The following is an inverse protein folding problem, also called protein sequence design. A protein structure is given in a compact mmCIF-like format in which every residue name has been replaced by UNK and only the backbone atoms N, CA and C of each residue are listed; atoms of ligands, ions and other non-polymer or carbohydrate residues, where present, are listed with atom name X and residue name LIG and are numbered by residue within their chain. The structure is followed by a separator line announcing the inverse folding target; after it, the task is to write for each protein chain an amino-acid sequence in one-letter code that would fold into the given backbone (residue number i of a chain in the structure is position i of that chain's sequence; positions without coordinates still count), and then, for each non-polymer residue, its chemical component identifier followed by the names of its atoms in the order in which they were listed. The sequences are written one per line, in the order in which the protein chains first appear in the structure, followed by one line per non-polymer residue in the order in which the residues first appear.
data_IF_784728342636
#
_entry.id   IF_784728342636
#
_cell.length_a   1.000
_cell.length_b   1.000
_cell.length_c   1.000
_cell.angle_alpha   90.00
_cell.angle_beta   90.00
_cell.angle_gamma   90.00
#
_symmetry.space_group_name_H-M   'P 1'
#
loop_
_entity.id
_entity.type
_entity.pdbx_description
1 polymer ?
#
# COMPACT_ATOMS: atom_id res chain seq x y z
N UNK A 1 -9.99 -23.15 -10.27
CA UNK A 1 -10.22 -22.52 -10.94
C UNK A 1 -9.18 -21.37 -11.25
N UNK A 2 -8.79 -20.62 -10.50
CA UNK A 2 -7.59 -19.51 -10.69
C UNK A 2 -6.42 -20.11 -11.32
N UNK A 3 -5.63 -21.28 -10.88
CA UNK A 3 -4.58 -22.10 -11.09
C UNK A 3 -4.84 -22.47 -12.95
N UNK A 4 -6.42 -22.41 -13.75
CA UNK A 4 -6.63 -22.84 -14.91
C UNK A 4 -6.90 -21.54 -15.50
N UNK A 5 -6.95 -20.32 -15.45
CA UNK A 5 -7.47 -19.18 -15.95
C UNK A 5 -5.41 -18.33 -16.10
N UNK A 6 -4.71 -18.31 -14.95
CA UNK A 6 -3.12 -18.26 -14.98
C UNK A 6 -2.44 -18.99 -15.50
N UNK A 7 -3.21 -20.17 -15.98
CA UNK A 7 -2.43 -21.04 -16.98
C UNK A 7 -2.47 -20.74 -18.55
N UNK A 8 -3.78 -19.97 -18.63
CA UNK A 8 -4.09 -20.32 -20.28
C UNK A 8 -2.68 -19.25 -20.95
N UNK A 9 -2.49 -17.91 -20.24
CA UNK A 9 -1.38 -17.21 -20.84
C UNK A 9 -0.32 -17.68 -21.08
N UNK A 10 0.50 -17.72 -21.91
CA UNK A 10 1.90 -17.75 -22.48
C UNK A 10 2.88 -16.91 -21.54
N UNK A 11 4.06 -17.05 -21.19
CA UNK A 11 4.99 -16.09 -20.85
C UNK A 11 5.66 -15.47 -21.33
N UNK A 12 5.68 -16.09 -22.81
CA UNK A 12 5.94 -14.72 -23.85
C UNK A 12 5.00 -13.84 -24.01
N UNK A 13 3.86 -13.92 -23.60
CA UNK A 13 2.63 -13.12 -24.30
C UNK A 13 2.92 -11.96 -22.54
N UNK A 14 3.11 -12.62 -21.36
CA UNK A 14 3.07 -11.92 -20.48
C UNK A 14 4.29 -11.12 -20.69
N UNK A 15 5.20 -11.59 -20.71
CA UNK A 15 6.76 -10.15 -20.84
C UNK A 15 6.66 -9.62 -21.61
N UNK A 16 5.51 -9.78 -23.33
CA UNK A 16 5.62 -8.74 -24.56
C UNK A 16 4.60 -7.78 -23.63
N UNK A 17 3.62 -7.95 -22.46
CA UNK A 17 2.71 -7.40 -22.12
C UNK A 17 3.40 -5.97 -21.46
N UNK A 18 4.19 -7.01 -20.04
CA UNK A 18 5.10 -5.53 -19.17
C UNK A 18 5.88 -5.21 -20.20
N UNK A 19 6.52 -5.22 -21.32
CA UNK A 19 7.44 -4.84 -22.39
C UNK A 19 6.42 -3.36 -22.62
N UNK A 20 5.73 -3.85 -23.22
CA UNK A 20 4.56 -2.99 -23.92
C UNK A 20 3.91 -1.61 -22.75
N UNK A 21 3.88 -1.96 -21.20
CA UNK A 21 3.04 -1.04 -20.46
C UNK A 21 4.36 -0.70 -19.72
N UNK A 22 5.42 -1.22 -19.56
CA UNK A 22 6.23 -0.29 -19.39
C UNK A 22 6.77 1.18 -20.42
N UNK A 23 6.75 0.55 -21.62
CA UNK A 23 6.99 1.46 -22.59
C UNK A 23 5.70 2.55 -22.99
N UNK A 24 4.60 1.99 -22.72
CA UNK A 24 3.54 3.18 -22.86
C UNK A 24 3.87 4.01 -21.42
N UNK A 25 3.68 3.48 -20.63
CA UNK A 25 4.48 4.51 -19.15
C UNK A 25 5.18 5.37 -18.99
N UNK A 26 6.25 5.03 -20.08
CA UNK A 26 7.60 5.90 -19.88
C UNK A 26 6.96 6.88 -20.99
N UNK A 27 6.26 6.77 -22.13
CA UNK A 27 6.16 7.76 -23.47
C UNK A 27 4.91 8.64 -22.57
N UNK A 28 4.07 8.08 -21.59
CA UNK A 28 2.64 8.95 -21.33
C UNK A 28 3.55 9.96 -19.67
N UNK A 29 4.42 9.51 -19.53
CA UNK A 29 5.58 10.39 -18.69
C UNK A 29 6.19 11.71 -19.71
N UNK A 30 6.79 10.96 -20.59
CA UNK A 30 7.21 12.13 -21.31
C UNK A 30 6.18 13.43 -21.98
N UNK A 31 4.83 12.79 -22.38
CA UNK A 31 3.94 13.62 -22.72
C UNK A 31 3.09 14.63 -21.79
N UNK A 32 3.28 13.89 -20.41
CA UNK A 32 2.61 14.74 -19.38
C UNK A 32 3.61 15.84 -19.05
N UNK A 33 4.79 15.83 -18.41
CA UNK A 33 6.31 16.34 -18.52
C UNK A 33 6.59 17.07 -19.43
N UNK A 34 5.98 17.35 -20.54
CA UNK A 34 6.22 18.27 -21.77
C UNK A 34 5.20 18.84 -22.28
N UNK A 35 4.26 18.57 -20.99
CA UNK A 35 2.70 19.76 -21.24
C UNK A 35 1.95 19.32 -22.38
N UNK A 36 2.10 17.85 -23.30
CA UNK A 36 1.47 17.80 -23.93
C UNK A 36 0.07 17.71 -23.30
N UNK A 37 0.54 16.63 -22.54
CA UNK A 37 -1.00 16.12 -21.68
C UNK A 37 -1.37 16.90 -20.52
N UNK A 38 -2.06 17.34 -20.29
CA UNK A 38 -2.50 17.52 -19.20
C UNK A 38 -4.28 17.06 -18.33
N UNK A 39 -4.38 16.20 -17.48
CA UNK A 39 -5.14 15.44 -16.91
C UNK A 39 -6.29 16.69 -16.66
N UNK A 40 -5.73 17.99 -15.86
CA UNK A 40 -6.43 18.90 -15.11
C UNK A 40 -7.54 17.97 -13.36
N UNK A 41 -6.15 16.78 -13.22
CA UNK A 41 -6.23 16.47 -11.74
C UNK A 41 -5.33 17.06 -10.71
N UNK A 42 -6.12 18.02 -10.18
CA UNK A 42 -5.46 19.05 -8.75
C UNK A 42 -4.95 18.05 -8.26
N UNK A 43 -3.52 18.59 -8.59
CA UNK A 43 -2.01 17.61 -8.05
C UNK A 43 -0.89 18.82 -8.44
N UNK A 44 -0.54 19.05 -7.36
CA UNK A 44 0.63 19.97 -7.61
C UNK A 44 1.13 20.89 -6.30
N UNK A 45 0.41 21.08 -5.11
CA UNK A 45 -0.10 21.64 -4.07
C UNK A 45 1.31 20.82 -3.33
N UNK A 46 1.30 19.58 -3.29
CA UNK A 46 2.44 19.00 -2.16
C UNK A 46 3.47 19.01 -2.97
N UNK A 47 3.34 18.69 -3.89
CA UNK A 47 4.87 18.46 -5.13
C UNK A 47 5.48 20.01 -5.20
N UNK A 48 5.03 21.04 -5.30
CA UNK A 48 5.21 22.75 -5.34
C UNK A 48 5.81 22.66 -3.43
N UNK A 49 5.08 22.46 -2.60
CA UNK A 49 5.61 22.62 -1.04
C UNK A 49 6.86 22.13 -1.02
N UNK A 50 6.93 20.73 -1.42
CA UNK A 50 8.32 20.16 -1.78
C UNK A 50 8.99 21.04 -2.16
N UNK A 51 9.03 21.07 -3.63
CA UNK A 51 9.98 21.89 -4.02
C UNK A 51 10.71 23.29 -3.42
N UNK A 52 9.76 24.11 -3.01
CA UNK A 52 9.97 25.30 -1.99
C UNK A 52 10.61 24.89 -0.89
N UNK A 53 10.54 24.04 -0.13
CA UNK A 53 10.93 23.80 1.23
C UNK A 53 12.33 23.00 0.49
N UNK A 54 12.69 22.45 -0.42
CA UNK A 54 13.94 21.81 -0.72
C UNK A 54 14.96 22.98 -1.46
N UNK A 55 14.17 24.23 -1.99
CA UNK A 55 15.30 25.27 -2.62
C UNK A 55 15.09 26.20 -1.52
N UNK A 56 14.44 25.91 -0.02
CA UNK A 56 15.05 27.04 1.08
C UNK A 56 13.87 28.22 0.87
N UNK A 57 12.91 27.93 0.23
CA UNK A 57 12.02 28.93 0.43
C UNK A 57 10.83 28.95 1.32
N UNK A 58 10.88 27.65 1.96
CA UNK A 58 9.95 27.23 3.02
C UNK A 58 10.52 26.71 4.57
N UNK A 59 10.47 26.85 5.73
CA UNK A 59 11.01 26.52 6.95
C UNK A 59 10.93 25.35 7.57
N UNK A 60 9.10 25.53 7.23
CA UNK A 60 8.66 24.58 8.24
C UNK A 60 8.34 22.82 7.37
N UNK A 61 8.62 21.90 8.03
CA UNK A 61 9.17 20.47 7.39
C UNK A 61 7.44 20.02 7.93
N UNK A 62 6.33 19.57 6.86
CA UNK A 62 5.12 18.79 7.63
C UNK A 62 5.64 17.30 7.84
N UNK A 63 6.20 16.92 7.25
CA UNK A 63 6.77 15.51 6.96
C UNK A 63 8.39 15.56 6.66
N UNK A 64 9.25 14.46 6.92
CA UNK A 64 10.57 13.84 6.61
C UNK A 64 10.79 13.83 4.80
N UNK A 65 10.20 14.01 4.56
CA UNK A 65 9.95 13.70 2.73
C UNK A 65 10.69 14.93 2.22
N UNK A 66 10.23 16.57 2.16
CA UNK A 66 10.79 17.33 2.21
C UNK A 66 12.00 17.60 2.06
N UNK A 67 12.66 17.15 3.80
CA UNK A 67 13.86 17.56 4.75
C UNK A 67 14.60 16.12 3.84
N UNK A 68 14.68 15.14 3.23
CA UNK A 68 15.30 14.72 2.92
C UNK A 68 15.70 15.17 1.51
N UNK A 69 14.91 16.01 0.69
CA UNK A 69 14.97 16.70 -0.61
C UNK A 69 15.75 17.94 -0.52
N UNK A 70 15.75 18.67 0.67
CA UNK A 70 16.40 19.78 0.84
C UNK A 70 18.29 19.20 1.20
N UNK A 71 18.16 18.41 2.20
CA UNK A 71 19.46 17.45 2.37
C UNK A 71 20.26 17.13 0.93
N UNK A 72 19.35 16.78 -0.12
CA UNK A 72 19.97 16.36 -1.78
C UNK A 72 20.81 17.84 -1.95
N UNK A 73 20.01 18.98 -1.94
CA UNK A 73 19.96 20.42 -2.49
C UNK A 73 20.74 21.01 -2.02
N UNK A 74 21.26 21.05 -0.36
CA UNK A 74 22.65 20.84 0.32
C UNK A 74 24.12 20.44 -0.22
N UNK A 75 23.62 19.35 -1.03
CA UNK A 75 24.79 18.71 -1.79
C UNK A 75 24.68 18.87 -3.33
N UNK A 76 24.14 19.58 -3.69
CA UNK A 76 24.07 19.69 -5.32
C UNK A 76 23.67 18.56 -6.16
N UNK A 77 22.55 17.33 -5.15
CA UNK A 77 22.10 16.58 -6.04
C UNK A 77 20.78 16.88 -5.96
N UNK A 78 19.97 17.53 -6.07
CA UNK A 78 18.80 18.14 -5.81
C UNK A 78 18.74 18.55 -7.54
N UNK A 79 17.21 17.83 -7.86
CA UNK A 79 16.41 18.26 -9.47
C UNK A 79 15.31 18.05 -9.48
N UNK A 80 14.05 18.59 -9.40
CA UNK A 80 12.63 18.17 -9.42
C UNK A 80 13.06 17.22 -10.30
N UNK A 81 13.21 16.90 -11.55
CA UNK A 81 13.17 16.35 -12.81
C UNK A 81 13.63 15.08 -12.54
N UNK A 82 15.39 15.37 -11.96
CA UNK A 82 15.86 14.03 -11.34
C UNK A 82 15.24 12.77 -10.92
N UNK A 83 14.43 14.05 -9.48
CA UNK A 83 13.74 13.30 -8.30
C UNK A 83 12.97 12.50 -9.25
N UNK A 84 12.03 13.27 -10.03
CA UNK A 84 11.20 12.80 -10.60
C UNK A 84 11.39 11.45 -11.03
N UNK A 85 12.62 11.23 -11.93
CA UNK A 85 12.79 10.27 -12.72
C UNK A 85 13.00 9.12 -11.85
N UNK A 86 13.62 9.35 -10.54
CA UNK A 86 14.20 8.46 -9.95
C UNK A 86 12.91 7.91 -9.34
N UNK A 87 12.13 8.37 -8.70
CA UNK A 87 10.64 7.99 -8.61
C UNK A 87 9.90 7.09 -9.84
N UNK A 88 10.08 7.62 -11.30
CA UNK A 88 9.85 6.46 -11.89
C UNK A 88 10.45 5.39 -12.23
N UNK A 89 11.82 5.53 -11.87
CA UNK A 89 12.47 4.07 -12.17
C UNK A 89 11.92 3.03 -11.67
N UNK A 90 12.19 3.93 -9.65
CA UNK A 90 11.39 3.07 -8.79
C UNK A 90 10.08 2.18 -9.20
N UNK A 91 8.74 2.53 -9.23
CA UNK A 91 8.10 2.73 -9.81
C UNK A 91 7.83 1.54 -10.96
N UNK A 92 8.99 1.55 -11.89
CA UNK A 92 8.62 0.39 -13.05
C UNK A 92 9.63 -0.97 -12.72
N UNK A 93 10.63 -0.73 -12.00
CA UNK A 93 11.60 -1.84 -11.67
C UNK A 93 11.51 -2.39 -10.14
N UNK A 94 11.89 -1.19 -9.70
CA UNK A 94 12.09 -1.94 -7.91
C UNK A 94 11.18 -2.51 -7.00
N UNK A 95 9.89 -1.32 -7.37
CA UNK A 95 8.37 -1.67 -6.13
C UNK A 95 8.01 -3.08 -6.99
N UNK A 96 7.93 -3.44 -8.43
CA UNK A 96 7.71 -4.95 -8.97
C UNK A 96 8.19 -6.05 -8.66
N UNK A 97 9.76 -5.95 -8.44
CA UNK A 97 10.70 -6.47 -8.47
C UNK A 97 10.84 -7.22 -6.71
N UNK A 98 10.59 -6.20 -5.87
CA UNK A 98 10.30 -6.39 -4.58
C UNK A 98 9.16 -6.98 -4.25
N UNK A 99 7.88 -7.10 -4.65
CA UNK A 99 6.61 -7.60 -4.24
C UNK A 99 7.25 -9.01 -4.98
N UNK A 100 7.31 -9.14 -5.84
CA UNK A 100 7.77 -10.71 -6.59
C UNK A 100 8.33 -10.88 -5.36
N UNK A 101 9.57 -10.55 -4.99
CA UNK A 101 10.30 -11.05 -4.10
C UNK A 101 9.95 -11.14 -2.57
N UNK A 102 8.89 -10.10 -1.94
CA UNK A 102 8.38 -10.48 -0.71
C UNK A 102 7.69 -11.67 -0.96
N UNK A 103 6.70 -11.75 -2.00
CA UNK A 103 5.97 -13.19 -2.90
C UNK A 103 7.00 -14.38 -2.51
N UNK A 104 7.89 -14.87 -2.13
CA UNK A 104 9.07 -15.79 -2.29
C UNK A 104 9.04 -15.98 -3.53
N UNK A 105 8.42 -15.53 -5.15
CA UNK A 105 8.69 -15.87 -6.29
C UNK A 105 10.56 -15.99 -6.93
N UNK A 106 10.24 -16.51 -7.76
CA UNK A 106 11.69 -16.08 -8.30
C UNK A 106 11.45 -17.00 -9.73
N UNK A 107 11.71 -16.19 -10.63
CA UNK A 107 11.86 -15.90 -12.32
C UNK A 107 12.11 -16.94 -13.04
N UNK A 108 12.94 -17.58 -12.51
CA UNK A 108 13.32 -18.93 -12.84
C UNK A 108 12.57 -20.52 -12.54
N UNK A 109 12.24 -20.24 -11.16
CA UNK A 109 11.38 -21.49 -10.61
C UNK A 109 9.66 -21.25 -10.44
N UNK A 110 9.40 -19.75 -11.04
CA UNK A 110 7.73 -19.68 -10.54
C UNK A 110 7.99 -18.27 -11.58
N UNK A 111 8.28 -18.82 -12.73
CA UNK A 111 8.46 -17.18 -13.84
C UNK A 111 7.00 -17.02 -14.17
N UNK A 112 5.95 -17.88 -13.90
CA UNK A 112 4.43 -17.34 -14.71
C UNK A 112 4.09 -16.45 -13.41
N UNK A 113 4.04 -17.20 -12.42
CA UNK A 113 3.35 -16.01 -11.42
C UNK A 113 4.71 -15.32 -10.62
N UNK A 114 5.62 -14.79 -10.76
CA UNK A 114 6.59 -13.72 -11.04
C UNK A 114 6.31 -12.75 -11.87
N UNK A 115 5.95 -13.29 -13.26
CA UNK A 115 5.53 -12.31 -14.44
C UNK A 115 4.14 -11.67 -13.98
N UNK A 116 2.88 -12.45 -13.85
CA UNK A 116 2.27 -11.72 -13.42
C UNK A 116 2.12 -10.80 -11.92
N UNK A 117 3.01 -10.89 -10.81
CA UNK A 117 2.97 -10.32 -9.44
C UNK A 117 3.55 -8.99 -10.54
N UNK A 118 4.26 -8.80 -11.47
CA UNK A 118 5.13 -7.74 -11.71
C UNK A 118 3.96 -7.05 -12.70
N UNK A 119 3.09 -7.67 -13.70
CA UNK A 119 2.20 -7.21 -14.18
C UNK A 119 0.98 -6.11 -13.79
N UNK A 120 0.82 -7.22 -12.53
CA UNK A 120 0.11 -6.17 -11.74
C UNK A 120 0.13 -5.33 -10.78
N UNK A 121 1.74 -4.88 -10.42
CA UNK A 121 1.92 -3.58 -9.85
C UNK A 121 2.59 -2.38 -11.26
N UNK A 122 2.34 -2.99 -12.31
CA UNK A 122 2.74 -2.13 -13.67
C UNK A 122 1.43 -1.79 -14.16
N UNK A 123 0.30 -2.54 -14.03
CA UNK A 123 -1.07 -1.73 -13.97
C UNK A 123 -1.88 -0.90 -13.18
N UNK A 124 -0.88 -0.95 -12.04
CA UNK A 124 -1.63 -0.22 -11.29
C UNK A 124 -1.34 1.34 -10.99
N UNK A 125 -2.55 2.02 -11.39
CA UNK A 125 -2.52 3.77 -11.93
C UNK A 125 -2.46 4.33 -11.06
N UNK A 126 -2.26 4.18 -9.90
CA UNK A 126 -2.16 5.19 -8.50
C UNK A 126 -0.73 4.70 -8.31
N UNK A 127 0.04 3.83 -8.39
CA UNK A 127 1.56 3.96 -8.12
C UNK A 127 2.10 4.90 -9.53
N UNK A 128 1.43 4.60 -10.39
CA UNK A 128 2.11 5.40 -12.08
C UNK A 128 1.78 7.21 -11.60
N UNK A 129 0.62 7.49 -10.83
CA UNK A 129 0.03 8.51 -10.89
C UNK A 129 1.38 9.56 -10.07
N UNK A 130 1.66 8.93 -8.90
CA UNK A 130 2.63 9.45 -8.00
C UNK A 130 4.03 9.70 -8.09
N UNK A 131 4.72 9.29 -9.50
CA UNK A 131 5.66 9.31 -9.65
C UNK A 131 5.68 10.63 -10.83
N UNK A 132 4.78 11.21 -11.58
CA UNK A 132 4.63 11.89 -12.54
C UNK A 132 5.17 13.63 -11.52
N UNK A 133 5.38 13.48 -10.15
CA UNK A 133 6.49 14.77 -9.74
C UNK A 133 7.07 14.01 -8.39
N UNK A 134 7.39 15.15 -7.61
CA UNK A 134 8.29 14.45 -6.53
C UNK A 134 7.54 14.25 -5.03
N UNK A 135 6.06 13.38 -5.29
CA UNK A 135 5.40 12.68 -5.00
C UNK A 135 6.03 11.82 -3.88
N UNK A 136 6.21 11.95 -2.03
CA UNK A 136 6.06 10.97 -0.97
C UNK A 136 6.10 9.66 -1.31
N UNK A 137 4.61 8.97 -1.63
CA UNK A 137 4.15 8.47 -2.03
C UNK A 137 5.02 7.08 -2.37
N UNK A 138 5.69 7.11 -3.76
CA UNK A 138 6.65 6.00 -4.44
C UNK A 138 7.51 5.48 -3.68
N UNK A 139 8.15 6.95 -2.94
CA UNK A 139 9.59 6.77 -1.75
C UNK A 139 9.05 6.14 -0.50
N UNK A 140 7.71 6.14 0.41
CA UNK A 140 7.43 5.82 1.02
C UNK A 140 7.03 4.49 0.75
N UNK A 141 6.17 3.34 -0.67
CA UNK A 141 5.90 2.32 -0.90
C UNK A 141 7.20 1.48 -1.14
N UNK A 142 8.53 2.16 -1.27
CA UNK A 142 9.85 1.75 -1.20
C UNK A 142 10.08 1.19 -0.06
N UNK A 143 10.07 2.26 0.84
CA UNK A 143 10.77 2.22 2.44
C UNK A 143 9.65 1.19 3.23
N UNK A 144 8.17 1.25 2.73
CA UNK A 144 7.48 0.02 3.24
C UNK A 144 7.70 -0.99 2.66
N UNK A 145 8.15 -1.37 1.84
CA UNK A 145 8.06 -3.15 0.73
C UNK A 145 9.88 -3.13 1.70
N UNK A 146 10.77 -2.20 1.51
CA UNK A 146 12.21 -3.28 2.31
C UNK A 146 11.81 -3.01 3.88
N UNK A 147 10.96 -2.40 4.79
CA UNK A 147 10.25 -2.65 5.83
C UNK A 147 10.06 -3.91 5.66
N UNK A 148 8.97 -4.37 4.95
CA UNK A 148 8.44 -5.38 5.04
C UNK A 148 9.20 -6.92 4.12
N UNK A 149 10.85 -6.48 3.62
CA UNK A 149 11.25 -7.76 3.66
C UNK A 149 12.32 -7.81 4.58
N UNK A 150 12.59 -6.45 5.63
CA UNK A 150 13.85 -6.77 6.93
C UNK A 150 12.66 -8.06 8.06
N UNK A 151 11.29 -7.67 7.98
CA UNK A 151 10.36 -8.46 9.07
C UNK A 151 10.42 -9.51 8.33
N UNK A 152 10.16 -9.95 7.04
CA UNK A 152 10.46 -11.21 6.34
C UNK A 152 11.42 -11.91 7.04
N UNK A 153 13.26 -11.43 6.53
CA UNK A 153 14.07 -11.65 6.84
C UNK A 153 13.91 -12.10 8.74
N UNK A 154 13.70 -11.43 9.03
CA UNK A 154 13.68 -11.62 11.01
C UNK A 154 12.85 -12.88 11.10
N UNK A 155 11.61 -13.08 10.35
CA UNK A 155 10.82 -13.97 11.13
C UNK A 155 11.31 -15.58 10.26
N UNK A 156 12.40 -15.45 9.39
CA UNK A 156 12.81 -16.60 8.90
C UNK A 156 14.02 -17.33 9.71
N UNK A 157 14.42 -16.20 10.36
CA UNK A 157 15.48 -16.68 11.56
C UNK A 157 15.23 -17.34 12.96
N UNK A 158 16.04 -18.39 13.33
CA UNK A 158 15.90 -19.50 14.33
C UNK A 158 16.82 -18.86 15.22
N UNK A 159 17.98 -18.40 15.05
CA UNK A 159 19.61 -17.94 15.78
C UNK A 159 18.57 -16.50 16.61
N UNK A 160 18.95 -16.65 17.92
CA UNK A 160 18.51 -15.19 18.98
C UNK A 160 18.78 -13.99 18.48
N UNK A 161 20.32 -14.07 17.87
CA UNK A 161 21.12 -12.98 18.01
C UNK A 161 20.64 -12.54 16.37
N UNK A 162 21.30 -13.02 15.33
CA UNK A 162 19.98 -12.50 13.84
C UNK A 162 18.77 -12.15 13.85
N UNK A 163 17.66 -12.76 15.03
CA UNK A 163 16.15 -12.46 15.11
C UNK A 163 15.73 -11.07 15.54
N UNK A 164 17.04 -10.54 17.12
CA UNK A 164 17.16 -9.61 16.86
C UNK A 164 17.86 -8.49 16.35
N UNK A 165 18.71 -8.79 15.56
CA UNK A 165 19.38 -7.89 15.01
C UNK A 165 18.52 -7.00 13.91
N UNK A 166 17.57 -8.29 12.96
CA UNK A 166 16.79 -7.76 12.29
C UNK A 166 15.62 -7.09 12.68
N UNK A 167 14.94 -7.46 13.60
CA UNK A 167 14.05 -7.16 14.72
C UNK A 167 14.34 -5.76 15.01
N UNK A 168 15.23 -5.26 15.57
CA UNK A 168 15.87 -3.79 15.75
C UNK A 168 15.79 -3.05 14.35
N UNK A 169 16.36 -3.39 13.39
CA UNK A 169 16.09 -3.04 11.86
C UNK A 169 15.04 -2.78 11.68
N UNK A 170 14.00 -4.05 11.86
CA UNK A 170 12.68 -3.29 11.62
C UNK A 170 11.30 -2.22 12.26
N UNK A 171 12.53 -2.58 13.76
CA UNK A 171 11.63 -1.12 14.47
C UNK A 171 12.35 0.23 14.22
N UNK A 172 13.81 0.54 13.20
CA UNK A 172 14.28 1.71 13.10
C UNK A 172 13.61 2.16 11.59
N UNK A 173 13.24 1.14 10.67
CA UNK A 173 12.24 1.43 9.55
C UNK A 173 11.04 1.22 9.92
N UNK A 174 10.42 0.91 10.83
CA UNK A 174 9.28 1.61 11.53
C UNK A 174 9.27 3.07 12.35
N UNK A 175 9.75 3.87 12.28
CA UNK A 175 9.87 5.01 13.00
C UNK A 175 10.71 6.09 12.02
N UNK A 176 11.35 5.36 11.08
CA UNK A 176 11.21 6.20 9.38
C UNK A 176 10.17 6.63 9.09
N UNK A 177 9.16 5.02 8.73
CA UNK A 177 7.82 5.69 7.98
C UNK A 177 6.84 5.69 9.10
N UNK A 178 7.09 6.33 10.31
CA UNK A 178 6.41 7.10 10.90
C UNK A 178 6.95 8.55 10.91
N UNK A 179 7.87 8.86 10.63
CA UNK A 179 8.27 10.45 10.64
C UNK A 179 8.29 10.81 8.75
N UNK A 180 7.96 9.58 7.96
CA UNK A 180 7.08 9.93 6.39
C UNK A 180 5.70 10.37 6.80
N UNK A 181 5.42 9.48 7.25
CA UNK A 181 3.66 9.52 7.72
C UNK A 181 3.11 8.66 8.60
N UNK A 182 2.35 9.48 9.88
CA UNK A 182 2.19 8.68 11.25
C UNK A 182 1.79 7.16 11.04
N UNK A 183 0.70 7.19 10.44
CA UNK A 183 -0.68 6.30 10.40
C UNK A 183 0.71 4.86 10.13
N UNK A 184 1.42 5.14 8.74
CA UNK A 184 1.95 3.80 8.35
C UNK A 184 2.88 3.44 9.38
N UNK A 185 3.95 4.40 9.80
CA UNK A 185 4.85 3.97 10.76
C UNK A 185 4.27 3.21 12.73
N UNK A 186 3.19 3.63 12.76
CA UNK A 186 1.96 3.05 13.77
C UNK A 186 1.78 1.46 13.78
N UNK A 187 1.32 1.69 11.98
CA UNK A 187 0.70 0.14 11.71
C UNK A 187 1.70 -0.87 11.43
N UNK A 188 2.99 -0.29 11.07
CA UNK A 188 3.70 -1.08 10.83
C UNK A 188 4.35 -1.52 12.07
N UNK A 189 4.79 -0.82 13.05
CA UNK A 189 5.42 -1.06 14.43
C UNK A 189 4.67 -2.01 15.38
N UNK A 190 2.88 -1.98 15.19
CA UNK A 190 2.26 -2.30 16.23
C UNK A 190 1.76 -4.08 15.55
N UNK A 191 1.90 -4.02 14.17
CA UNK A 191 2.02 -5.12 13.21
C UNK A 191 3.03 -6.22 13.35
N UNK A 192 4.09 -5.18 13.52
CA UNK A 192 5.47 -5.69 14.38
C UNK A 192 5.56 -6.72 15.32
N UNK A 193 4.46 -5.94 16.67
CA UNK A 193 4.18 -6.40 18.05
C UNK A 193 3.56 -7.26 17.75
N UNK A 194 2.67 -7.42 17.23
CA UNK A 194 1.36 -8.35 16.79
C UNK A 194 1.15 -9.68 16.10
N UNK A 195 2.79 -10.15 15.39
CA UNK A 195 2.58 -10.88 14.29
C UNK A 195 2.22 -12.22 14.52
N UNK A 196 2.51 -12.61 16.30
CA UNK A 196 2.47 -14.01 16.30
C UNK A 196 0.99 -14.42 16.79
N UNK A 197 -0.06 -13.43 16.60
CA UNK A 197 -1.21 -13.38 16.56
C UNK A 197 -1.84 -14.42 15.63
N UNK A 198 -2.09 -16.06 15.69
CA UNK A 198 -2.46 -17.01 14.87
C UNK A 198 -4.26 -16.58 14.54
N UNK A 199 -4.15 -16.23 13.20
CA UNK A 199 -5.79 -15.86 12.27
C UNK A 199 -6.23 -17.27 12.11
N UNK A 200 -7.09 -18.32 12.65
CA UNK A 200 -7.60 -19.07 11.90
C UNK A 200 -9.00 -19.12 11.40
N UNK A 201 -10.00 -19.46 10.30
CA UNK A 201 -11.04 -19.26 9.99
C UNK A 201 -11.89 -19.14 11.33
N UNK A 202 -12.17 -20.16 12.23
CA UNK A 202 -12.91 -20.10 13.43
C UNK A 202 -12.27 -19.11 14.24
N UNK A 203 -11.33 -18.42 14.17
CA UNK A 203 -11.21 -17.16 15.23
C UNK A 203 -11.22 -15.86 14.38
N UNK A 204 -11.00 -15.66 13.17
CA UNK A 204 -11.54 -14.30 12.49
C UNK A 204 -12.92 -13.44 12.79
N UNK A 205 -13.81 -14.12 13.33
CA UNK A 205 -15.44 -13.57 13.38
C UNK A 205 -15.01 -12.91 14.77
N UNK A 206 -14.88 -14.12 16.15
CA UNK A 206 -14.33 -13.21 16.90
C UNK A 206 -13.70 -12.03 16.88
N UNK A 207 -12.19 -12.47 16.81
CA UNK A 207 -11.35 -10.85 16.85
C UNK A 207 -12.08 -9.93 16.22
N UNK A 208 -12.38 -10.20 14.62
CA UNK A 208 -13.27 -8.57 14.34
C UNK A 208 -14.22 -8.99 14.67
N UNK A 209 -15.25 -9.06 16.10
CA UNK A 209 -16.25 -8.89 17.12
C UNK A 209 -15.33 -7.98 18.05
N UNK A 210 -14.38 -8.17 18.73
CA UNK A 210 -13.20 -7.72 19.53
C UNK A 210 -12.71 -6.79 19.35
N UNK A 211 -12.68 -6.49 17.72
CA UNK A 211 -11.59 -5.35 17.62
C UNK A 211 -12.21 -4.13 17.51
N UNK A 212 -13.62 -4.64 16.32
CA UNK A 212 -14.90 -3.30 16.49
C UNK A 212 -14.79 -3.08 17.90
N UNK A 213 -15.62 -3.80 18.93
CA UNK A 213 -15.69 -3.48 20.20
C UNK A 213 -14.86 -2.91 20.45
N UNK A 214 -13.40 -3.02 20.42
CA UNK A 214 -12.02 -1.82 20.87
C UNK A 214 -11.92 -0.52 20.44
N UNK A 215 -12.63 -0.29 18.67
CA UNK A 215 -12.72 0.54 18.20
C UNK A 215 -13.99 1.44 18.68
N UNK A 216 -14.63 1.19 19.12
CA UNK A 216 -16.22 1.72 19.02
C UNK A 216 -16.04 2.33 20.57
N UNK A 217 -14.84 1.26 21.81
CA UNK A 217 -14.77 2.26 22.72
C UNK A 217 -13.85 3.14 22.70
N UNK A 218 -12.48 2.56 22.48
CA UNK A 218 -11.61 3.74 21.89
C UNK A 218 -12.46 5.07 21.35
N UNK A 219 -13.40 5.24 20.53
CA UNK A 219 -13.73 6.22 20.25
C UNK A 219 -15.12 6.83 21.05
N UNK A 220 -15.85 6.09 22.04
CA UNK A 220 -16.41 6.44 22.83
C UNK A 220 -15.95 7.36 24.74
N UNK A 221 -14.61 7.05 24.52
CA UNK A 221 -13.56 7.36 25.15
C UNK A 221 -12.75 8.68 24.80
N UNK A 222 -13.03 8.96 23.82
CA UNK A 222 -12.03 10.06 23.02
C UNK A 222 -11.01 10.04 22.58
N UNK A 223 -10.79 8.48 22.66
CA UNK A 223 -8.77 7.97 22.02
C UNK A 223 -8.41 8.29 20.80
N UNK A 224 -9.86 8.37 20.04
CA UNK A 224 -9.71 8.81 18.41
C UNK A 224 -10.01 10.51 18.22
N UNK A 225 -10.19 11.27 19.11
CA UNK A 225 -10.57 12.18 18.97
C UNK A 225 -9.70 12.70 17.81
N UNK A 226 -8.19 12.86 18.57
CA UNK A 226 -7.10 13.25 17.13
C UNK A 226 -7.27 13.22 16.04
N UNK A 227 -7.95 11.47 15.53
CA UNK A 227 -8.41 11.25 14.17
C UNK A 227 -9.13 12.13 13.73
N UNK A 228 -10.55 12.04 14.58
CA UNK A 228 -11.66 12.71 13.98
C UNK A 228 -11.60 14.21 13.91
N UNK A 229 -10.96 14.85 14.43
CA UNK A 229 -10.34 16.43 14.13
C UNK A 229 -9.94 16.42 12.84
N UNK A 230 -8.55 15.61 12.83
CA UNK A 230 -7.88 15.94 11.19
C UNK A 230 -9.26 15.64 10.25
N UNK A 231 -9.91 15.01 10.65
CA UNK A 231 -11.21 14.06 9.21
C UNK A 231 -11.88 15.28 8.92
N UNK A 232 -12.29 16.29 10.04
CA UNK A 232 -13.21 17.62 10.29
C UNK A 232 -12.56 18.76 9.56
N UNK A 233 -11.54 18.50 9.60
CA UNK A 233 -10.61 19.61 8.57
C UNK A 233 -10.71 19.82 7.56
N UNK A 234 -11.39 18.65 6.74
CA UNK A 234 -11.51 18.30 5.25
C UNK A 234 -12.61 18.58 4.84
N UNK A 235 -13.50 18.70 5.43
CA UNK A 235 -15.04 19.50 5.74
C UNK A 235 -14.87 20.94 5.53
N UNK A 236 -13.50 21.86 5.42
CA UNK A 236 -13.46 23.05 6.13
C UNK A 236 -12.72 23.57 4.84
N UNK A 237 -12.02 22.49 3.68
CA UNK A 237 -11.29 22.63 3.09
C UNK A 237 -12.74 22.41 1.82
N UNK A 238 -13.20 23.52 1.24
CA UNK A 238 -14.00 23.41 0.10
C UNK A 238 -13.39 23.48 -1.42
N UNK A 239 -11.95 23.41 -1.51
CA UNK A 239 -11.37 23.48 -2.33
C UNK A 239 -11.17 22.37 -3.14
N UNK A 240 -12.63 21.46 -4.05
CA UNK A 240 -11.60 20.23 -5.10
C UNK A 240 -12.00 19.27 -4.93
N UNK A 241 -11.99 18.43 -3.93
CA UNK A 241 -12.41 16.84 -3.59
C UNK A 241 -13.92 16.47 -3.14
N UNK A 242 -13.78 14.86 -3.24
CA UNK A 242 -15.03 14.21 -2.74
C UNK A 242 -14.96 14.13 -1.89
N UNK A 243 -15.57 14.66 -0.82
CA UNK A 243 -15.42 14.09 0.38
C UNK A 243 -16.77 13.22 0.77
N UNK A 244 -16.58 12.15 2.07
CA UNK A 244 -18.01 11.33 1.88
C UNK A 244 -18.61 12.03 3.20
N UNK A 245 -18.35 13.21 3.83
CA UNK A 245 -18.99 14.00 4.78
C UNK A 245 -19.47 12.78 6.00
N UNK A 246 -18.74 11.63 6.89
CA UNK A 246 -19.27 11.02 7.64
C UNK A 246 -18.83 11.69 8.63
N UNK A 247 -19.75 11.16 9.70
CA UNK A 247 -18.95 12.40 10.75
C UNK A 247 -19.23 11.02 12.17
N UNK A 248 -17.69 10.61 12.52
CA UNK A 248 -17.56 10.32 13.12
C UNK A 248 -17.61 10.63 15.00
N UNK A 249 -18.14 11.83 15.42
CA UNK A 249 -18.45 12.38 16.73
C UNK A 249 -19.04 11.59 17.29
N UNK A 250 -20.59 11.21 16.66
CA UNK A 250 -21.40 10.39 17.39
C UNK A 250 -20.95 9.12 17.00
N UNK A 251 -20.78 8.54 18.46
CA UNK A 251 -20.49 7.22 18.89
C UNK A 251 -21.38 6.24 18.28
N UNK A 252 -22.77 5.93 18.20
CA UNK A 252 -23.74 5.37 17.68
C UNK A 252 -23.64 5.06 15.93
N UNK A 253 -23.31 5.83 15.51
CA UNK A 253 -23.20 5.63 14.41
C UNK A 253 -21.43 5.35 13.55
N UNK A 254 -20.56 5.26 14.60
CA UNK A 254 -19.60 5.04 14.66
C UNK A 254 -19.19 3.80 13.42
N UNK A 255 -19.71 2.45 14.52
CA UNK A 255 -19.70 1.56 13.37
C UNK A 255 -20.01 1.71 11.49
N UNK A 256 -21.36 2.19 11.86
CA UNK A 256 -22.02 2.65 10.93
C UNK A 256 -20.84 3.06 9.06
N UNK A 257 -20.81 4.62 10.12
CA UNK A 257 -19.80 5.21 9.49
C UNK A 257 -18.54 4.66 9.09
N UNK A 258 -17.71 3.62 10.32
CA UNK A 258 -16.98 3.06 9.53
C UNK A 258 -17.11 2.12 8.22
N UNK A 259 -17.83 1.58 8.34
CA UNK A 259 -18.23 0.60 7.51
C UNK A 259 -18.61 1.34 5.70
N UNK A 260 -19.06 2.67 6.02
CA UNK A 260 -19.16 3.53 4.78
C UNK A 260 -17.74 3.87 4.37
N UNK A 261 -17.05 4.29 5.78
CA UNK A 261 -15.89 4.73 5.04
C UNK A 261 -14.81 3.55 4.53
N UNK A 262 -14.88 2.28 5.08
CA UNK A 262 -14.43 1.44 4.13
C UNK A 262 -14.82 1.13 2.61
N UNK A 263 -15.88 1.09 2.66
CA UNK A 263 -16.99 1.00 1.24
C UNK A 263 -16.13 2.09 0.43
N UNK A 264 -16.42 3.19 0.76
CA UNK A 264 -16.19 4.25 0.23
C UNK A 264 -14.68 4.34 -0.40
N UNK A 265 -13.58 4.44 0.53
CA UNK A 265 -12.43 4.76 0.30
C UNK A 265 -11.42 3.80 0.12
N UNK A 266 -11.35 2.49 1.03
CA UNK A 266 -10.79 1.19 0.94
C UNK A 266 -11.15 0.61 -0.54
N UNK A 267 -12.60 0.42 -0.63
CA UNK A 267 -13.07 -0.42 -1.56
C UNK A 267 -13.42 0.25 -2.75
N UNK A 268 -13.28 1.59 -2.63
CA UNK A 268 -13.95 2.65 -3.94
C UNK A 268 -14.84 2.73 -4.43
N UNK A 269 -15.69 2.36 -3.70
CA UNK A 269 -17.10 2.17 -4.26
C UNK A 269 -18.10 3.32 -3.86
N UNK A 270 -17.26 4.67 -4.17
CA UNK A 270 -17.83 6.19 -4.38
C UNK A 270 -17.82 6.03 -5.99
N UNK A 271 -18.60 5.98 -7.25
CA UNK A 271 -18.31 5.82 -8.49
C UNK A 271 -18.93 7.20 -9.27
N UNK A 272 -18.50 8.39 -8.50
CA UNK A 272 -18.86 10.00 -8.72
C UNK A 272 -18.17 10.31 -10.22
N UNK A 273 -16.90 9.86 -10.50
CA UNK A 273 -17.05 9.95 -11.75
C UNK A 273 -16.55 8.69 -13.00
N UNK A 274 -16.16 9.36 -14.39
CA UNK A 274 -15.32 7.83 -14.84
C UNK A 274 -13.86 7.27 -14.45
N UNK A 275 -13.01 8.36 -14.28
CA UNK A 275 -12.02 8.29 -13.29
C UNK A 275 -11.91 6.97 -11.89
N UNK A 276 -13.15 7.59 -11.35
CA UNK A 276 -13.06 6.48 -10.17
C UNK A 276 -13.77 4.72 -10.94
N UNK A 277 -14.50 4.92 -11.41
CA UNK A 277 -15.11 3.60 -12.15
C UNK A 277 -13.81 2.89 -12.61
N UNK A 278 -13.14 3.56 -13.30
CA UNK A 278 -11.41 2.99 -13.93
C UNK A 278 -10.98 2.49 -12.70
N UNK A 279 -10.61 3.33 -11.99
CA UNK A 279 -9.78 2.83 -10.33
C UNK A 279 -10.29 1.81 -9.57
N UNK A 280 -11.98 1.50 -9.93
CA UNK A 280 -12.47 0.62 -9.24
C UNK A 280 -12.64 -0.65 -10.00
N UNK A 281 -12.28 -0.69 -11.14
CA UNK A 281 -12.24 -1.57 -11.88
C UNK A 281 -10.86 -2.23 -11.98
N UNK A 282 -9.65 -1.25 -12.23
CA UNK A 282 -8.91 -1.66 -12.55
C UNK A 282 -7.62 -2.37 -11.03
N UNK A 283 -7.92 -1.80 -10.46
CA UNK A 283 -7.44 -1.46 -8.78
C UNK A 283 -8.20 -2.51 -7.50
N UNK A 284 -9.63 -2.14 -7.54
CA UNK A 284 -10.12 -2.96 -6.35
C UNK A 284 -10.56 -3.70 -6.80
N UNK A 285 -11.56 -4.39 -7.90
CA UNK A 285 -12.30 -5.74 -8.37
C UNK A 285 -11.17 -6.96 -8.59
N UNK A 286 -9.80 -6.42 -8.86
CA UNK A 286 -8.48 -7.38 -8.43
C UNK A 286 -8.27 -7.54 -6.95
N UNK A 287 -8.35 -6.78 -6.13
CA UNK A 287 -8.18 -6.77 -4.62
C UNK A 287 -8.80 -7.37 -3.63
N UNK A 288 -10.01 -7.10 -4.28
CA UNK A 288 -11.25 -7.89 -3.64
C UNK A 288 -11.22 -9.33 -4.11
N UNK A 289 -11.13 -9.72 -5.75
CA UNK A 289 -11.09 -11.27 -5.79
C UNK A 289 -9.78 -11.46 -4.89
N UNK A 290 -8.82 -11.44 -4.57
CA UNK A 290 -7.40 -11.58 -3.90
C UNK A 290 -7.70 -11.73 -2.37
N UNK A 291 -8.06 -10.62 -1.92
CA UNK A 291 -8.93 -11.03 -0.25
C UNK A 291 -9.60 -11.83 0.03
N UNK A 292 -10.46 -12.04 -1.26
CA UNK A 292 -10.94 -13.79 -0.75
C UNK A 292 -10.47 -14.78 -0.80
N UNK A 293 -9.64 -14.95 -1.78
CA UNK A 293 -8.11 -16.02 -2.01
C UNK A 293 -7.58 -16.12 -0.89
N UNK A 294 -7.25 -15.08 -0.20
CA UNK A 294 -6.27 -15.02 0.88
C UNK A 294 -7.46 -15.78 1.96
N UNK A 295 -8.71 -15.07 2.15
CA UNK A 295 -9.44 -15.72 3.45
C UNK A 295 -9.51 -17.06 3.18
N UNK A 296 -10.05 -17.57 2.19
CA UNK A 296 -10.55 -18.93 1.65
C UNK A 296 -9.02 -20.06 2.09
N UNK A 297 -8.05 -19.26 2.15
CA UNK A 297 -6.96 -20.06 2.09
C UNK A 297 -5.68 -19.63 3.42
N UNK A 298 -6.27 -18.77 4.34
CA UNK A 298 -5.60 -18.24 5.40
C UNK A 298 -4.65 -19.12 5.95
N UNK A 299 -4.89 -21.01 5.96
CA UNK A 299 -4.50 -21.81 7.07
C UNK A 299 -3.04 -22.20 6.36
N UNK A 300 -2.38 -21.21 5.32
CA UNK A 300 -1.05 -21.20 4.67
C UNK A 300 -0.31 -20.27 5.17
N UNK A 301 -0.98 -19.22 5.90
CA UNK A 301 -0.18 -17.98 6.34
C UNK A 301 0.62 -18.44 7.49
N UNK A 302 2.12 -18.11 7.10
CA UNK A 302 3.34 -18.21 8.23
C UNK A 302 3.29 -16.68 9.37
N UNK A 303 4.38 -16.56 9.91
CA UNK A 303 4.35 -15.68 10.60
C UNK A 303 4.68 -13.98 9.84
N UNK A 304 5.13 -14.16 8.62
CA UNK A 304 5.08 -12.79 7.73
C UNK A 304 4.10 -12.55 7.16
N UNK A 305 3.01 -13.37 6.35
CA UNK A 305 1.48 -12.93 5.98
C UNK A 305 1.39 -12.74 7.41
N UNK A 306 0.86 -13.27 8.27
CA UNK A 306 0.33 -12.68 9.38
C UNK A 306 0.61 -11.23 10.09
N UNK A 307 2.02 -10.89 9.90
CA UNK A 307 2.38 -9.84 10.43
C UNK A 307 1.49 -8.81 8.76
N UNK A 308 1.35 -8.84 8.22
CA UNK A 308 1.10 -8.20 6.64
C UNK A 308 -0.30 -7.69 6.67
N UNK A 309 -1.27 -9.06 6.87
CA UNK A 309 -2.72 -8.91 7.39
C UNK A 309 -3.12 -8.25 8.78
N UNK A 310 -2.30 -8.25 9.83
CA UNK A 310 -2.45 -7.53 10.76
C UNK A 310 -2.02 -5.91 10.33
N UNK A 311 -1.00 -5.69 9.66
CA UNK A 311 -0.66 -4.83 9.18
C UNK A 311 -2.01 -4.28 8.41
N UNK A 312 -2.41 -4.54 7.10
CA UNK A 312 -3.56 -4.07 6.52
C UNK A 312 -4.78 -3.80 7.42
N UNK A 313 -5.15 -4.63 8.37
CA UNK A 313 -6.34 -4.18 9.33
C UNK A 313 -6.17 -2.71 10.21
N UNK A 314 -4.45 -3.09 10.65
CA UNK A 314 -4.75 -1.47 11.64
C UNK A 314 -4.57 -0.60 10.99
N UNK A 315 -3.68 -0.24 9.40
CA UNK A 315 -3.22 0.42 8.72
C UNK A 315 -4.55 1.25 8.14
N UNK A 316 -5.40 0.16 7.39
CA UNK A 316 -6.27 0.83 6.97
C UNK A 316 -7.64 1.24 8.03
N UNK A 317 -7.90 1.05 9.41
CA UNK A 317 -8.91 1.44 10.47
C UNK A 317 -8.04 3.10 10.74
N UNK A 318 -6.78 2.75 11.06
CA UNK A 318 -6.43 4.30 11.58
C UNK A 318 -6.76 5.35 10.53
N UNK A 319 -6.60 5.13 9.34
CA UNK A 319 -6.74 6.54 8.07
C UNK A 319 -8.04 6.11 7.36
N UNK A 320 -9.11 5.40 7.65
CA UNK A 320 -10.57 5.07 7.46
C UNK A 320 -10.83 6.11 8.51
N UNK A 321 -10.33 6.09 9.60
CA UNK A 321 -10.89 7.32 10.44
C UNK A 321 -10.75 8.69 10.52
N UNK A 322 -9.65 8.49 10.29
CA UNK A 322 -8.55 9.72 10.32
C UNK A 322 -9.05 10.93 8.66
N UNK A 323 -9.69 10.07 7.33
CA UNK A 323 -9.72 10.37 6.45
C UNK A 323 -11.17 10.87 5.59
N UNK A 324 -11.14 11.96 5.33
CA UNK A 324 -12.81 11.84 4.40
C UNK A 324 -13.02 12.14 2.74
N UNK A 325 -11.69 12.63 2.17
CA UNK A 325 -11.45 13.09 0.99
C UNK A 325 -11.06 11.79 0.46
N UNK A 326 -11.17 11.40 -0.59
CA UNK A 326 -11.48 10.26 -1.56
C UNK A 326 -10.03 10.52 -2.60
N UNK A 327 -9.69 11.25 -3.16
CA UNK A 327 -8.38 11.74 -3.81
C UNK A 327 -7.53 11.23 -2.26
N UNK A 328 -7.40 11.56 -1.51
CA UNK A 328 -6.12 11.24 -0.62
C UNK A 328 -6.65 9.83 -0.42
N UNK A 329 -7.99 9.16 -0.13
CA UNK A 329 -7.86 7.96 -0.11
C UNK A 329 -7.27 6.75 -0.58
N UNK A 330 -7.25 7.64 -2.21
CA UNK A 330 -6.51 6.66 -3.33
C UNK A 330 -4.67 6.28 -2.89
N UNK A 331 -4.46 7.32 -2.30
CA UNK A 331 -3.13 7.29 -1.94
C UNK A 331 -3.20 6.34 -0.49
N UNK A 332 -3.58 6.53 0.49
CA UNK A 332 -3.59 5.72 1.20
C UNK A 332 -3.84 4.51 1.43
N UNK A 333 -4.50 3.64 0.65
CA UNK A 333 -5.00 2.34 0.28
C UNK A 333 -3.91 1.58 -0.68
N UNK A 334 -2.90 2.22 -1.08
CA UNK A 334 -2.22 1.76 -2.11
C UNK A 334 -1.50 1.04 -1.20
N UNK A 335 -1.00 0.95 0.36
CA UNK A 335 0.00 0.23 1.38
C UNK A 335 -0.70 -0.70 1.91
N UNK A 336 -2.03 -0.97 1.48
CA UNK A 336 -3.01 -2.02 1.99
C UNK A 336 -3.22 -2.90 0.91
N UNK A 337 -3.03 -2.66 -0.78
CA UNK A 337 -3.21 -3.43 -1.70
C UNK A 337 -1.89 -3.98 -2.25
N UNK A 338 -0.56 -3.36 -1.92
CA UNK A 338 0.56 -4.25 -2.28
C UNK A 338 0.72 -4.84 -1.18
N UNK A 339 0.16 -5.01 -0.02
CA UNK A 339 0.41 -5.92 1.10
C UNK A 339 -0.84 -7.14 0.60
N UNK A 340 -1.81 -7.00 0.54
CA UNK A 340 -2.22 -7.98 -0.24
C UNK A 340 -2.30 -8.20 -1.60
N UNK A 341 -1.50 -7.93 -2.50
CA UNK A 341 -0.43 -8.62 -3.20
C UNK A 341 0.65 -9.43 -3.13
N UNK A 342 1.25 -8.87 -2.08
CA UNK A 342 2.43 -10.02 -1.67
C UNK A 342 1.94 -11.30 -0.90
N UNK A 343 0.89 -10.86 -0.15
CA UNK A 343 -0.04 -12.24 0.63
C UNK A 343 -0.44 -13.16 -0.41
N UNK A 344 -0.80 -12.70 -1.84
CA UNK A 344 -1.66 -13.20 -2.13
C UNK A 344 -1.01 -14.52 -3.34
N UNK A 345 0.10 -13.67 -3.90
CA UNK A 345 0.86 -14.45 -4.66
C UNK A 345 1.54 -15.51 -3.60
N UNK A 346 2.17 -15.15 -2.69
CA UNK A 346 2.70 -15.73 -1.67
C UNK A 346 2.26 -17.22 -1.58
N UNK A 347 0.49 -17.02 -0.47
CA UNK A 347 -0.06 -18.11 -0.42
C UNK A 347 -0.52 -18.89 -1.46
N UNK A 348 -0.66 -18.15 -2.56
CA UNK A 348 -0.57 -19.14 -3.85
C UNK A 348 0.56 -20.08 -4.29
N UNK A 349 1.87 -19.50 -3.92
CA UNK A 349 2.81 -20.62 -4.35
C UNK A 349 3.15 -21.45 -3.31
N UNK A 350 2.51 -21.09 -1.75
CA UNK A 350 2.41 -22.36 -0.76
C UNK A 350 1.74 -23.23 -0.98
N UNK A 351 0.36 -23.17 -1.39
CA UNK A 351 -0.40 -24.02 -1.79
C UNK A 351 -0.56 -25.26 -2.95
N UNK A 352 0.32 -24.30 -4.36
CA UNK A 352 0.56 -24.96 -5.13
C UNK A 352 1.91 -26.05 -4.74
N UNK A 353 2.38 -25.90 -3.88
CA UNK A 353 4.17 -26.83 -3.32
C UNK A 353 3.11 -27.84 -2.85
N UNK A 354 2.16 -27.53 -1.28
CA UNK A 354 1.48 -28.47 -0.59
C UNK A 354 1.09 -29.40 -1.70
N UNK A 355 0.58 -28.92 -2.52
CA UNK A 355 -0.75 -30.05 -3.70
C UNK A 355 0.50 -30.53 -3.99
N UNK A 356 1.29 -30.25 -4.84
CA UNK A 356 2.39 -31.04 -5.44
C UNK A 356 3.12 -32.56 -4.47
N UNK A 357 3.14 -32.01 -3.56
CA UNK A 357 4.07 -32.53 -2.32
C UNK A 357 2.70 -33.46 -1.90
N UNK A 358 1.67 -33.66 -2.14
CA UNK A 358 0.48 -34.56 -1.39
C UNK A 358 0.27 -35.60 -2.82
N UNK A 359 0.34 -34.94 -3.82
CA UNK A 359 0.47 -35.80 -5.27
C UNK A 359 1.62 -36.73 -5.05
N UNK A 360 3.08 -36.59 -5.11
CA UNK A 360 4.07 -36.82 -4.70
C UNK A 360 4.06 -38.23 -3.46
N UNK A 361 3.83 -38.24 -2.46
CA UNK A 361 2.88 -39.19 -1.35
C UNK A 361 2.31 -40.00 -1.59
N UNK A 362 1.25 -39.72 -2.34
CA UNK A 362 0.41 -41.00 -2.89
C UNK A 362 0.94 -41.63 -3.98
#
# INVERSE_FOLDING_TARGET
MINNILKRVSNKALFLCIVYLVFLKVFFYFLIKNDYISFGLGGGSDANYYHDYALGYIDLAVNFWPVILRFLNDFGLYSRDGISYLLLFINLFIIPFLVAKLSGLNFQKSQKYYLYSVLLCLIYPTLFFYTLDIYRDEFMALCFLVGCLIVKKCLSRSDFISFSYFYLLAILIGFFLLALRPYLGYAFLLALALWKIKLTKKRILPFAVLYFFALFIANYIGALEILTEYREGFENEMQGGSNLGLDFSNPLLFLPNFILSALGQLFGLYLVNPFAVLLFVIETIPVLFMLSFILKNIKYADGFIRFLIVFFVLYASVWLIGNDNLGTAVRLRLYNYLAVYICFFYILKLKSNYEIQKVIMK
#
